data_IF_311134347226
#
_entry.id   IF_311134347226
#
_cell.length_a   1.000
_cell.length_b   1.000
_cell.length_c   1.000
_cell.angle_alpha   90.00
_cell.angle_beta   90.00
_cell.angle_gamma   90.00
#
_symmetry.space_group_name_H-M   'P 1'
#
loop_
_entity.id
_entity.type
_entity.pdbx_description
1 polymer ?
#
# COMPACT_ATOMS: atom_id res chain seq x y z
N UNK A 1 5.99 -13.68 4.32
CA UNK A 1 6.25 -12.43 3.31
C UNK A 1 7.24 -12.12 4.09
N UNK A 2 8.67 -11.17 3.80
CA UNK A 2 9.77 -10.91 4.33
C UNK A 2 9.91 -10.02 5.03
N UNK A 3 10.48 -10.34 6.25
CA UNK A 3 11.09 -9.47 7.44
C UNK A 3 11.10 -7.24 7.22
N UNK A 4 11.98 -7.43 5.61
CA UNK A 4 12.46 -6.39 4.62
C UNK A 4 11.51 -5.72 4.45
N UNK A 5 10.33 -6.56 3.82
CA UNK A 5 9.67 -6.04 2.95
C UNK A 5 8.25 -5.69 4.34
N UNK A 6 8.17 -5.79 5.34
CA UNK A 6 7.17 -5.03 6.19
C UNK A 6 7.81 -3.65 6.95
N UNK A 7 9.10 -3.68 6.88
CA UNK A 7 9.76 -2.40 7.72
C UNK A 7 9.66 -1.97 6.78
N UNK A 8 10.16 -1.97 5.15
CA UNK A 8 10.04 -0.63 3.80
C UNK A 8 8.37 -0.33 3.84
N UNK A 9 7.31 -0.85 3.92
CA UNK A 9 5.91 -0.57 3.95
C UNK A 9 5.84 -0.03 5.04
N UNK A 10 6.17 -0.16 6.42
CA UNK A 10 5.88 1.01 7.68
C UNK A 10 6.64 1.97 7.40
N UNK A 11 7.54 2.31 6.90
CA UNK A 11 8.52 3.32 6.30
C UNK A 11 8.06 4.00 5.72
N UNK A 12 6.97 3.88 4.88
CA UNK A 12 6.11 4.39 3.52
C UNK A 12 5.16 4.68 4.29
N UNK A 13 4.12 4.19 5.02
CA UNK A 13 2.86 4.43 5.66
C UNK A 13 2.94 5.34 6.38
N UNK A 14 4.25 6.18 6.83
CA UNK A 14 4.12 7.49 7.66
C UNK A 14 4.49 8.34 6.90
N UNK A 15 5.27 8.49 5.40
CA UNK A 15 6.09 9.48 5.36
C UNK A 15 5.77 9.68 3.32
N UNK A 16 5.28 7.96 3.17
CA UNK A 16 5.31 8.07 1.74
C UNK A 16 4.04 7.86 0.89
N UNK A 17 3.13 7.28 1.71
CA UNK A 17 2.07 7.44 0.99
C UNK A 17 1.08 8.91 1.07
N UNK A 18 0.00 9.02 -0.30
CA UNK A 18 -0.63 9.81 -0.35
C UNK A 18 -1.75 9.66 -1.10
N UNK A 19 -2.69 10.07 -0.31
CA UNK A 19 -4.29 9.82 -0.66
C UNK A 19 -4.52 10.99 -1.37
N UNK A 20 -4.75 10.36 -3.46
CA UNK A 20 -5.08 11.37 -4.12
C UNK A 20 -6.18 10.98 -4.54
N UNK A 21 -7.32 10.00 -4.43
CA UNK A 21 -8.41 10.01 -4.83
C UNK A 21 -9.78 8.67 -3.49
N UNK A 22 -10.56 8.25 -3.19
CA UNK A 22 -11.25 7.58 -2.89
C UNK A 22 -10.51 6.53 -3.01
N UNK A 23 -10.36 5.35 -2.54
CA UNK A 23 -9.21 4.51 -3.05
C UNK A 23 -8.15 3.98 -4.04
N UNK A 24 -7.50 5.52 -4.26
CA UNK A 24 -6.57 5.58 -4.99
C UNK A 24 -5.14 6.22 -3.93
N UNK A 25 -4.11 5.94 -4.27
CA UNK A 25 -2.80 6.03 -3.46
C UNK A 25 -1.83 6.35 -4.23
N UNK A 26 -0.93 7.46 -3.95
CA UNK A 26 0.49 7.03 -4.82
C UNK A 26 1.37 7.49 -3.42
N UNK A 27 2.06 6.34 -3.69
CA UNK A 27 3.37 5.56 -3.12
C UNK A 27 4.97 6.03 -3.46
N UNK A 28 5.83 6.71 -2.77
CA UNK A 28 7.14 6.91 -3.26
C UNK A 28 7.72 5.60 -2.90
N UNK A 29 8.57 5.24 -4.12
CA UNK A 29 9.76 4.69 -3.81
C UNK A 29 10.59 4.85 -3.40
N UNK A 30 11.21 3.88 -2.29
CA UNK A 30 12.28 4.04 -1.25
C UNK A 30 13.82 4.08 -1.76
N UNK A 31 13.62 3.94 -2.89
CA UNK A 31 14.95 3.71 -3.91
C UNK A 31 15.16 4.86 -4.52
N UNK A 32 14.29 5.32 -4.99
CA UNK A 32 14.16 6.72 -6.24
C UNK A 32 13.30 7.47 -5.70
N UNK A 33 13.83 9.00 -5.32
CA UNK A 33 13.05 9.79 -4.21
C UNK A 33 12.09 10.55 -5.90
N UNK A 34 12.64 10.47 -6.91
CA UNK A 34 11.68 10.91 -8.00
C UNK A 34 10.38 9.92 -8.25
N UNK A 35 10.40 8.82 -8.06
CA UNK A 35 10.05 7.66 -8.66
C UNK A 35 9.15 7.42 -7.57
N UNK A 36 7.28 7.76 -8.03
CA UNK A 36 5.99 7.15 -7.15
C UNK A 36 5.46 6.39 -8.20
N UNK A 37 4.19 5.65 -7.33
CA UNK A 37 3.63 4.40 -8.13
C UNK A 37 2.52 4.45 -7.71
N UNK A 38 1.67 4.60 -8.34
CA UNK A 38 -0.48 4.65 -7.91
C UNK A 38 -0.58 2.82 -7.70
N UNK A 39 -1.45 3.32 -6.63
CA UNK A 39 -1.50 1.71 -5.88
C UNK A 39 -3.33 2.29 -5.26
N UNK A 40 -4.08 0.87 -5.40
CA UNK A 40 -5.25 0.87 -5.35
C UNK A 40 -5.33 -0.30 -4.08
N UNK A 41 -6.53 -0.86 -3.74
CA UNK A 41 -6.79 -1.68 -2.93
C UNK A 41 -6.41 -3.16 -3.12
N UNK A 42 -6.11 -3.19 -4.55
CA UNK A 42 -5.86 -4.79 -4.74
C UNK A 42 -4.94 -4.33 -6.05
N UNK A 43 -3.78 -3.78 -6.41
CA UNK A 43 -3.48 -3.49 -7.54
C UNK A 43 -2.46 -2.44 -7.07
N UNK A 44 -1.09 -2.16 -7.60
CA UNK A 44 0.11 -1.74 -8.11
C UNK A 44 0.94 -1.22 -9.18
N UNK A 45 1.23 -0.39 -9.69
CA UNK A 45 2.57 -0.11 -10.72
C UNK A 45 3.37 -0.36 -10.59
N UNK A 46 4.39 -0.74 -9.33
CA UNK A 46 5.31 -1.31 -8.79
C UNK A 46 5.77 -2.16 -9.74
N UNK A 47 7.09 -2.45 -10.47
CA UNK A 47 7.28 -3.91 -11.16
C UNK A 47 7.21 -5.25 -9.91
N UNK A 48 7.66 -5.08 -8.82
CA UNK A 48 7.32 -6.33 -7.86
C UNK A 48 5.61 -7.12 -7.93
N UNK A 49 5.05 -5.96 -8.46
CA UNK A 49 3.31 -6.38 -8.29
C UNK A 49 3.02 -6.99 -9.86
N UNK A 50 3.87 -6.15 -11.25
CA UNK A 50 3.76 -6.89 -12.50
C UNK A 50 4.44 -7.51 -12.62
N UNK A 51 5.16 -8.16 -12.15
CA UNK A 51 6.51 -9.27 -12.20
C UNK A 51 5.53 -10.48 -11.48
N UNK A 52 5.39 -10.07 -10.30
CA UNK A 52 4.35 -11.29 -9.51
C UNK A 52 3.24 -11.47 -10.37
N UNK A 53 2.44 -10.67 -10.94
CA UNK A 53 1.19 -11.18 -11.91
C UNK A 53 1.53 -11.88 -12.91
N UNK A 54 2.95 -11.30 -13.68
CA UNK A 54 3.47 -12.10 -14.92
C UNK A 54 3.35 -13.60 -14.40
N UNK A 55 4.32 -13.72 -13.31
CA UNK A 55 4.54 -15.03 -13.18
C UNK A 55 3.53 -16.26 -12.50
N UNK A 56 2.56 -15.14 -11.79
CA UNK A 56 1.93 -15.97 -10.78
C UNK A 56 0.05 -15.59 -10.88
N UNK A 57 0.04 -14.94 -12.01
CA UNK A 57 -1.30 -15.07 -12.50
C UNK A 57 -2.45 -16.56 -12.41
N UNK A 58 -3.51 -16.66 -12.03
CA UNK A 58 -4.00 -17.94 -12.10
C UNK A 58 -3.64 -19.13 -11.30
N UNK A 59 -3.20 -18.87 -9.92
CA UNK A 59 -2.98 -19.98 -9.20
C UNK A 59 -3.37 -19.12 -7.91
N UNK A 60 -4.09 -18.67 -7.72
CA UNK A 60 -4.79 -18.44 -6.79
C UNK A 60 -4.02 -17.46 -5.72
N UNK A 61 -2.67 -17.34 -5.91
CA UNK A 61 -1.70 -16.33 -5.14
C UNK A 61 -2.08 -15.21 -5.44
N UNK A 62 -2.67 -14.24 -3.80
CA UNK A 62 -2.72 -12.60 -4.65
C UNK A 62 -1.40 -11.73 -4.04
N UNK A 63 -1.06 -11.34 -5.23
CA UNK A 63 -0.13 -10.47 -5.07
C UNK A 63 0.34 -9.31 -4.16
N UNK A 64 1.60 -9.01 -4.02
CA UNK A 64 1.49 -8.54 -2.45
C UNK A 64 3.01 -7.91 -2.79
N UNK A 65 3.06 -6.16 -2.52
CA UNK A 65 4.06 -5.62 -2.71
C UNK A 65 4.28 -4.85 -1.42
N UNK A 66 5.66 -3.88 -0.86
CA UNK A 66 5.89 -3.16 0.05
C UNK A 66 4.89 -1.94 -0.05
N UNK A 67 4.55 -1.27 -1.39
CA UNK A 67 3.41 -0.40 -1.87
C UNK A 67 2.09 -0.97 -1.21
N UNK A 68 1.55 -1.98 -1.68
CA UNK A 68 0.20 -2.33 -1.34
C UNK A 68 -0.07 -2.41 0.32
N UNK A 69 0.95 -3.48 1.34
CA UNK A 69 1.44 -3.06 2.56
C UNK A 69 1.19 -1.92 3.21
N UNK A 70 1.98 -0.97 2.79
CA UNK A 70 2.30 0.27 3.18
C UNK A 70 0.82 1.34 3.01
N UNK A 71 -0.41 0.81 2.29
CA UNK A 71 -1.24 1.47 2.12
C UNK A 71 -2.21 0.73 3.22
N UNK A 72 -2.31 -0.51 3.52
CA UNK A 72 -2.96 -0.96 4.09
C UNK A 72 -2.77 -0.59 5.46
N UNK A 73 -1.58 -0.33 5.55
CA UNK A 73 -1.33 0.11 7.13
C UNK A 73 -1.38 2.10 7.55
N UNK A 74 -1.45 2.33 5.99
CA UNK A 74 -1.67 3.93 6.19
C UNK A 74 -3.38 3.92 6.29
N UNK A 75 -4.22 2.84 5.59
CA UNK A 75 -5.44 2.88 6.15
C UNK A 75 -5.66 2.81 7.55
N UNK A 76 -5.53 1.31 7.76
CA UNK A 76 -5.45 0.83 9.29
C UNK A 76 -5.06 2.02 10.65
N UNK A 77 -4.07 2.81 9.91
CA UNK A 77 -3.69 3.93 10.76
C UNK A 77 -4.92 4.93 10.53
N UNK A 78 -5.51 5.47 9.83
CA UNK A 78 -6.27 6.77 9.28
C UNK A 78 -7.48 6.16 9.93
N UNK A 79 -8.08 5.03 9.51
CA UNK A 79 -9.02 4.88 10.21
C UNK A 79 -9.28 4.24 11.46
N UNK A 80 -8.27 4.13 12.18
CA UNK A 80 -8.47 4.28 13.86
C UNK A 80 -8.50 5.82 14.40
N UNK A 81 -8.20 6.59 13.38
CA UNK A 81 -7.92 8.35 13.94
C UNK A 81 -9.57 8.56 13.25
N UNK A 82 -10.17 8.10 12.54
CA UNK A 82 -11.92 8.48 12.38
C UNK A 82 -12.81 7.61 13.24
N UNK A 83 -12.71 6.58 13.92
CA UNK A 83 -13.84 6.00 14.79
C UNK A 83 -13.48 7.13 16.35
N UNK A 84 -13.91 7.66 16.71
CA UNK A 84 -14.08 8.93 17.53
C UNK A 84 -15.00 9.96 17.10
N UNK A 85 -16.76 9.61 16.95
CA UNK A 85 -17.36 10.20 17.49
C UNK A 85 -18.50 9.61 16.50
N UNK A 86 -19.32 8.00 17.10
CA UNK A 86 -20.91 8.64 16.60
C UNK A 86 -21.39 7.83 18.17
N UNK A 87 -22.66 9.08 18.39
CA UNK A 87 -23.08 9.72 19.24
C UNK A 87 -24.33 8.79 19.80
N UNK A 88 -23.93 8.43 21.42
CA UNK A 88 -24.98 8.09 22.09
C UNK A 88 -26.70 8.23 21.05
N UNK A 89 -27.50 7.45 20.60
CA UNK A 89 -29.03 7.71 20.86
C UNK A 89 -29.68 6.69 21.69
#
# INVERSE_FOLDING_TARGET
MSANTMRKANALAKNGVVQIEDGLYQVKSLTNPFKSYMVTSDSCDCEGFRNFYKFHHGKGLKANCSHLEAVRIFKAIHEKTGKGTTTRK
#
